data_IF_524192014802
#
_entry.id   IF_524192014802
#
_cell.length_a   1.000
_cell.length_b   1.000
_cell.length_c   1.000
_cell.angle_alpha   90.00
_cell.angle_beta   90.00
_cell.angle_gamma   90.00
#
_symmetry.space_group_name_H-M   'P 1'
#
loop_
_entity.id
_entity.type
_entity.pdbx_description
1 polymer ?
#
# COMPACT_ATOMS: atom_id res chain seq x y z
N UNK A 1 -21.84 19.93 -5.20
CA UNK A 1 -20.36 20.12 -4.79
C UNK A 1 -19.46 20.34 -5.89
N UNK A 2 -18.82 21.42 -4.83
CA UNK A 2 -17.43 21.76 -6.15
C UNK A 2 -16.25 20.67 -7.07
N UNK A 3 -16.30 21.05 -8.14
CA UNK A 3 -15.79 20.16 -8.80
C UNK A 3 -13.99 20.08 -8.41
N UNK A 4 -13.37 20.64 -8.18
CA UNK A 4 -12.09 20.88 -7.13
C UNK A 4 -11.72 20.00 -5.82
N UNK A 5 -13.00 19.81 -5.31
CA UNK A 5 -12.56 18.66 -4.11
C UNK A 5 -12.60 17.37 -5.04
N UNK A 6 -13.32 17.08 -5.62
CA UNK A 6 -13.15 15.86 -6.06
C UNK A 6 -11.46 15.65 -6.74
N UNK A 7 -11.05 16.47 -7.79
CA UNK A 7 -9.80 16.43 -8.03
C UNK A 7 -8.71 16.62 -7.07
N UNK A 8 -8.58 17.36 -5.98
CA UNK A 8 -7.95 16.99 -4.76
C UNK A 8 -8.14 16.20 -3.97
N UNK A 9 -8.38 14.79 -3.67
CA UNK A 9 -9.76 13.95 -3.05
C UNK A 9 -8.77 13.04 -3.75
N UNK A 10 -9.37 12.80 -5.48
CA UNK A 10 -8.36 12.05 -6.29
C UNK A 10 -6.85 11.62 -6.50
N UNK A 11 -6.44 12.93 -6.39
CA UNK A 11 -4.73 13.44 -6.43
C UNK A 11 -3.82 12.89 -5.52
N UNK A 12 -5.19 12.78 -4.23
CA UNK A 12 -4.81 12.50 -2.94
C UNK A 12 -4.41 11.00 -2.37
N UNK A 13 -5.83 10.61 -3.14
CA UNK A 13 -5.96 9.43 -3.26
C UNK A 13 -4.66 8.32 -3.78
N UNK A 14 -4.42 9.03 -5.33
CA UNK A 14 -3.36 8.57 -6.18
C UNK A 14 -2.09 8.73 -5.44
N UNK A 15 -1.52 9.89 -4.65
CA UNK A 15 -0.37 10.11 -4.00
C UNK A 15 -0.34 9.01 -3.12
N UNK A 16 -1.25 8.81 -2.13
CA UNK A 16 -1.01 7.66 -1.50
C UNK A 16 -1.35 5.97 -1.72
N UNK A 17 -1.73 5.99 -3.06
CA UNK A 17 -2.05 4.94 -3.44
C UNK A 17 -0.79 3.92 -3.87
N UNK A 18 0.25 5.32 -4.56
CA UNK A 18 1.52 5.19 -5.08
C UNK A 18 2.39 5.18 -4.15
N UNK A 19 2.58 5.80 -2.83
CA UNK A 19 3.14 5.58 -1.90
C UNK A 19 3.71 4.04 -1.32
N UNK A 20 2.04 3.66 -1.11
CA UNK A 20 1.80 2.28 -0.49
C UNK A 20 2.28 1.30 -1.53
N UNK A 21 1.80 1.49 -2.31
CA UNK A 21 2.24 0.67 -3.61
C UNK A 21 3.74 -0.04 -3.95
N UNK A 22 4.95 1.37 -4.09
CA UNK A 22 5.97 1.41 -4.45
C UNK A 22 6.61 0.87 -2.49
N UNK A 23 6.28 1.37 -1.30
CA UNK A 23 6.63 0.64 -0.33
C UNK A 23 6.23 -0.66 -0.29
N UNK A 24 5.23 -1.53 -0.55
CA UNK A 24 4.68 -2.67 -0.38
C UNK A 24 6.00 -3.39 -1.42
N UNK A 25 5.93 -3.27 -2.67
CA UNK A 25 7.02 -3.86 -3.46
C UNK A 25 8.45 -3.79 -2.90
N UNK A 26 8.86 -2.78 -2.48
CA UNK A 26 10.44 -2.25 -1.96
C UNK A 26 10.68 -3.21 -0.99
N UNK A 27 9.40 -2.99 0.16
CA UNK A 27 9.40 -4.25 1.01
C UNK A 27 9.67 -5.63 1.01
N UNK A 28 9.17 -5.86 -0.38
CA UNK A 28 8.65 -7.44 -0.97
C UNK A 28 10.18 -8.01 -1.53
N UNK A 29 10.99 -6.82 -2.33
CA UNK A 29 12.02 -7.18 -3.03
C UNK A 29 13.44 -6.52 -2.87
N UNK A 30 13.84 -6.25 -1.63
CA UNK A 30 14.66 -5.21 -0.98
C UNK A 30 16.20 -6.37 -0.66
N UNK A 31 17.05 -6.16 -0.81
CA UNK A 31 18.50 -6.75 -0.54
C UNK A 31 18.21 -6.39 0.65
N UNK A 32 18.64 -7.15 1.62
CA UNK A 32 19.00 -7.05 3.06
C UNK A 32 20.66 -6.50 3.22
N UNK A 33 21.24 -6.59 2.59
CA UNK A 33 22.90 -6.60 2.54
C UNK A 33 22.87 -4.76 1.68
N UNK A 34 22.13 -4.57 0.79
CA UNK A 34 22.27 -3.58 0.28
C UNK A 34 21.40 -2.11 1.23
N UNK A 35 20.85 -2.95 1.51
CA UNK A 35 19.48 -1.57 2.56
C UNK A 35 20.35 -1.20 3.72
N UNK A 36 21.52 -2.46 4.38
CA UNK A 36 22.38 -2.35 5.16
C UNK A 36 23.50 -1.29 5.07
N UNK A 37 23.89 -1.03 3.83
CA UNK A 37 25.02 -0.30 3.28
C UNK A 37 24.18 1.36 3.20
N UNK A 38 22.78 0.81 2.38
CA UNK A 38 22.28 2.61 2.50
C UNK A 38 22.02 2.87 3.63
N UNK A 39 21.30 2.56 4.73
CA UNK A 39 21.09 2.71 5.92
C UNK A 39 22.63 2.83 6.88
N UNK A 40 23.65 2.32 6.71
CA UNK A 40 24.72 2.41 7.22
C UNK A 40 25.50 3.43 7.22
N UNK A 41 24.89 4.49 5.42
CA UNK A 41 25.95 5.33 4.77
C UNK A 41 25.12 6.60 5.58
N UNK A 42 24.19 6.83 6.14
CA UNK A 42 22.69 7.30 6.74
C UNK A 42 22.88 7.79 8.30
N UNK A 43 23.94 6.47 8.91
CA UNK A 43 23.74 6.55 10.41
C UNK A 43 23.15 5.31 11.12
N UNK A 44 21.77 5.20 9.75
CA UNK A 44 20.67 4.61 10.69
C UNK A 44 20.25 2.99 10.76
N UNK A 45 21.91 2.42 10.85
CA UNK A 45 21.81 0.49 11.00
C UNK A 45 20.79 0.22 12.47
N UNK A 46 20.68 0.83 13.08
CA UNK A 46 19.28 0.64 14.48
C UNK A 46 18.18 0.57 13.58
N UNK A 47 17.47 0.58 12.13
CA UNK A 47 16.39 0.98 11.86
C UNK A 47 15.98 -0.12 10.86
N UNK A 48 17.59 -1.42 10.70
CA UNK A 48 17.22 -2.72 10.08
C UNK A 48 17.19 -3.41 10.46
N UNK A 49 17.31 -3.54 11.91
CA UNK A 49 16.96 -4.58 12.87
C UNK A 49 15.49 -4.37 13.54
N UNK A 50 15.04 -3.09 13.53
CA UNK A 50 13.56 -2.58 13.33
C UNK A 50 12.93 -2.99 12.24
N UNK A 51 13.02 -2.88 11.16
CA UNK A 51 12.70 -3.62 9.66
C UNK A 51 12.19 -5.27 10.02
N UNK A 52 13.45 -5.75 10.42
CA UNK A 52 13.35 -7.18 10.57
C UNK A 52 12.63 -7.73 11.59
N UNK A 53 12.65 -7.16 12.74
CA UNK A 53 11.26 -7.70 13.79
C UNK A 53 9.98 -7.21 12.93
N UNK A 54 10.06 -6.32 12.60
CA UNK A 54 8.09 -5.92 12.09
C UNK A 54 7.73 -5.85 11.03
N UNK A 55 9.00 -6.86 9.88
CA UNK A 55 8.51 -7.06 8.60
C UNK A 55 6.85 -7.15 7.98
N UNK A 56 6.89 -8.60 9.06
CA UNK A 56 5.51 -8.79 8.37
C UNK A 56 4.49 -7.69 8.34
N UNK A 57 4.22 -6.73 9.81
CA UNK A 57 3.20 -6.60 10.32
C UNK A 57 3.47 -5.18 8.88
N UNK A 58 4.48 -4.63 8.62
CA UNK A 58 4.82 -3.39 7.44
C UNK A 58 4.11 -4.33 6.40
N UNK A 59 4.50 -5.52 5.81
CA UNK A 59 4.00 -6.29 4.71
C UNK A 59 2.51 -5.94 4.43
N UNK A 60 1.91 -6.82 5.60
CA UNK A 60 0.71 -6.86 5.82
C UNK A 60 -0.01 -5.14 5.55
N UNK A 61 0.25 -4.23 6.38
CA UNK A 61 -0.01 -2.75 6.65
C UNK A 61 -0.28 -2.52 5.73
N UNK A 62 1.39 -2.87 4.27
CA UNK A 62 1.06 -1.72 3.31
C UNK A 62 0.50 -2.30 2.24
N UNK A 63 -0.23 -3.76 2.22
CA UNK A 63 -0.63 -4.35 1.42
C UNK A 63 -2.31 -3.87 1.63
N UNK A 64 -3.09 -3.82 3.19
CA UNK A 64 -3.87 -3.36 3.01
C UNK A 64 -4.61 -1.75 2.77
N UNK A 65 -3.27 -1.05 3.22
CA UNK A 65 -3.56 0.26 2.69
C UNK A 65 -3.73 0.26 1.18
N UNK A 66 -2.57 -0.40 0.62
CA UNK A 66 -2.42 0.00 -0.96
C UNK A 66 -3.86 -0.83 -1.60
N UNK A 67 -4.52 -1.63 -0.59
CA UNK A 67 -5.82 -2.60 -1.39
C UNK A 67 -7.12 -1.74 -1.34
N UNK A 68 -7.09 -0.72 0.00
CA UNK A 68 -7.93 0.59 0.26
C UNK A 68 -7.50 1.08 -0.40
N UNK A 69 -6.72 1.95 -0.97
CA UNK A 69 -6.25 2.73 -1.62
C UNK A 69 -6.69 2.50 -2.90
N UNK A 70 -6.58 1.12 -3.96
CA UNK A 70 -7.13 0.61 -5.20
C UNK A 70 -8.65 1.23 -4.74
N UNK A 71 -9.43 0.58 -3.98
CA UNK A 71 -10.51 0.38 -3.90
C UNK A 71 -11.18 1.90 -3.64
N UNK A 72 -10.62 2.95 -2.87
CA UNK A 72 -11.36 4.26 -3.15
C UNK A 72 -10.94 4.85 -4.47
N UNK A 73 -10.05 4.45 -5.17
CA UNK A 73 -9.71 4.95 -6.59
C UNK A 73 -11.17 4.63 -7.41
N UNK A 74 -11.00 3.48 -7.18
CA UNK A 74 -11.83 2.86 -8.14
C UNK A 74 -13.60 3.46 -7.80
N UNK A 75 -13.66 3.48 -6.44
CA UNK A 75 -15.05 4.30 -6.33
C UNK A 75 -14.99 5.21 -6.67
N UNK A 76 -14.12 6.40 -6.15
CA UNK A 76 -14.36 7.57 -6.55
C UNK A 76 -14.14 7.89 -8.68
N UNK A 77 -13.40 6.67 -9.26
CA UNK A 77 -13.84 6.76 -10.69
C UNK A 77 -15.37 6.43 -10.84
N UNK A 78 -15.78 5.67 -10.26
CA UNK A 78 -17.18 5.03 -10.32
C UNK A 78 -18.00 6.09 -10.16
N UNK A 79 -18.08 6.83 -9.05
CA UNK A 79 -18.88 7.73 -8.77
C UNK A 79 -19.08 9.23 -9.97
N UNK A 80 -17.18 9.24 -10.10
CA UNK A 80 -17.19 10.37 -10.88
C UNK A 80 -17.93 10.71 -12.54
N UNK A 81 -18.09 8.89 -13.33
CA UNK A 81 -18.08 8.18 -14.22
C UNK A 81 -19.52 8.09 -14.51
N UNK A 82 -20.11 7.77 -13.57
CA UNK A 82 -21.87 8.03 -13.38
C UNK A 82 -22.61 9.17 -12.96
N UNK A 83 -21.74 10.03 -12.29
CA UNK A 83 -21.91 11.21 -12.36
C UNK A 83 -22.02 12.45 -13.45
N UNK A 84 -21.35 11.77 -14.62
CA UNK A 84 -20.99 12.49 -16.31
C UNK A 84 -21.51 11.48 -17.29
N UNK A 85 -21.69 10.38 -17.48
CA UNK A 85 -21.72 9.46 -18.55
C UNK A 85 -23.77 8.86 -17.71
N UNK A 86 -24.06 9.50 -16.26
CA UNK A 86 -25.56 8.67 -16.20
C UNK A 86 -25.26 7.29 -15.70
N UNK A 87 -26.52 6.90 -15.19
CA UNK A 87 -26.28 5.60 -14.54
C UNK A 87 -26.78 4.39 -15.67
N UNK A 88 -26.07 4.64 -16.70
CA UNK A 88 -26.71 3.08 -17.86
C UNK A 88 -25.30 2.34 -17.88
N UNK A 89 -25.51 0.97 -18.20
CA UNK A 89 -24.84 0.31 -18.70
C UNK A 89 -23.43 0.77 -19.66
N UNK A 90 -23.71 1.79 -20.30
CA UNK A 90 -22.30 2.22 -20.97
C UNK A 90 -21.80 3.05 -19.95
N UNK A 91 -22.36 3.90 -18.66
CA UNK A 91 -21.46 5.05 -17.55
C UNK A 91 -20.73 3.73 -16.62
N UNK A 92 -20.98 2.55 -16.34
CA UNK A 92 -20.58 1.55 -15.63
C UNK A 92 -19.60 1.14 -16.55
N UNK A 93 -19.51 0.48 -18.19
CA UNK A 93 -18.38 0.08 -18.73
C UNK A 93 -17.31 0.93 -18.58
N UNK A 94 -17.48 2.30 -19.32
CA UNK A 94 -16.31 3.31 -19.10
C UNK A 94 -16.04 3.57 -17.53
N UNK A 95 -16.78 3.69 -16.77
CA UNK A 95 -16.39 4.12 -15.33
C UNK A 95 -15.07 2.77 -14.69
N UNK A 96 -15.80 1.37 -14.71
CA UNK A 96 -14.87 0.33 -14.70
C UNK A 96 -13.64 0.08 -15.48
N UNK A 97 -13.57 0.67 -16.75
CA UNK A 97 -12.48 0.58 -17.90
C UNK A 97 -11.17 1.40 -17.29
N UNK A 98 -12.30 2.85 -17.08
CA UNK A 98 -11.12 4.03 -16.54
C UNK A 98 -10.71 3.56 -15.34
N UNK A 99 -11.30 3.01 -14.35
CA UNK A 99 -10.89 2.97 -13.15
C UNK A 99 -9.81 1.41 -12.78
N UNK A 100 -9.88 0.61 -14.09
CA UNK A 100 -9.07 -0.70 -14.05
C UNK A 100 -7.86 0.02 -14.74
N UNK A 101 -8.26 0.67 -15.67
CA UNK A 101 -6.21 1.47 -16.57
C UNK A 101 -5.84 2.42 -15.23
N UNK A 102 -6.34 3.20 -14.39
CA UNK A 102 -5.98 3.63 -13.49
C UNK A 102 -5.09 3.20 -12.19
N UNK A 103 -5.86 2.25 -12.03
CA UNK A 103 -5.10 0.86 -10.69
C UNK A 103 -4.40 0.37 -11.48
N UNK A 104 -4.30 -0.14 -12.58
CA UNK A 104 -3.19 -0.82 -13.07
C UNK A 104 -2.00 -0.52 -13.16
N UNK A 105 -1.89 0.94 -13.82
CA UNK A 105 -0.85 2.03 -13.82
C UNK A 105 -0.27 2.88 -12.55
N UNK A 106 -1.25 3.16 -11.84
CA UNK A 106 -0.85 3.90 -10.89
C UNK A 106 -0.11 3.01 -9.57
N UNK A 107 -1.30 1.98 -9.49
CA UNK A 107 -0.63 0.83 -8.31
C UNK A 107 -0.44 -0.12 -8.75
N UNK A 108 0.09 -0.24 -9.77
CA UNK A 108 0.62 -2.07 -10.43
C UNK A 108 2.35 -1.52 -11.06
N UNK A 109 2.21 -0.70 -12.32
CA UNK A 109 3.45 -1.09 -12.93
C UNK A 109 4.27 -0.01 -12.61
N UNK A 110 4.25 1.27 -12.10
CA UNK A 110 5.15 2.49 -12.50
C UNK A 110 6.01 1.55 -10.52
N UNK A 111 4.88 1.42 -9.63
CA UNK A 111 5.67 0.87 -8.71
C UNK A 111 6.41 -0.05 -8.21
N UNK A 112 6.09 -0.95 -9.40
CA UNK A 112 6.93 -2.24 -9.75
C UNK A 112 8.03 -1.93 -10.11
N UNK A 113 8.15 -1.40 -11.13
CA UNK A 113 9.33 -0.89 -11.85
C UNK A 113 10.51 -0.03 -11.05
N UNK A 114 9.56 0.69 -10.39
CA UNK A 114 10.72 1.89 -9.09
C UNK A 114 11.16 0.91 -8.25
N UNK A 115 10.22 0.06 -7.42
CA UNK A 115 10.95 -1.16 -6.94
C UNK A 115 11.60 -1.57 -7.04
N UNK A 116 11.89 -2.14 -8.17
CA UNK A 116 13.26 -3.25 -9.05
C UNK A 116 14.64 -2.15 -9.21
N UNK A 117 14.75 -1.20 -9.54
CA UNK A 117 15.91 -0.28 -9.70
C UNK A 117 16.09 0.28 -8.29
N UNK A 118 15.46 0.97 -7.55
CA UNK A 118 15.66 1.62 -6.39
C UNK A 118 15.22 1.45 -4.60
N UNK A 119 14.52 -0.04 -4.62
CA UNK A 119 14.03 -0.07 -3.39
C UNK A 119 14.53 0.11 -2.50
N UNK A 120 16.04 0.06 -2.44
CA UNK A 120 16.79 0.32 -0.86
C UNK A 120 16.99 1.78 -0.33
N UNK A 121 16.79 2.60 -1.74
CA UNK A 121 17.10 4.17 -1.49
C UNK A 121 15.70 4.55 -1.08
N UNK A 122 15.05 3.81 -1.90
CA UNK A 122 13.32 4.40 -1.30
C UNK A 122 12.79 3.93 0.24
N UNK A 123 13.34 2.67 0.49
CA UNK A 123 12.91 2.06 1.76
C UNK A 123 13.38 2.99 2.75
N UNK A 124 14.96 3.23 2.61
CA UNK A 124 16.04 4.35 3.48
C UNK A 124 14.93 5.57 3.85
N UNK A 125 14.73 6.04 2.80
CA UNK A 125 13.76 6.71 2.76
C UNK A 125 12.52 6.85 3.41
N UNK A 126 11.83 6.33 2.87
CA UNK A 126 10.29 6.25 3.81
C UNK A 126 10.14 5.66 4.93
N UNK A 127 11.12 4.59 5.47
CA UNK A 127 11.36 3.89 6.46
C UNK A 127 10.33 4.34 7.96
N UNK A 128 11.05 6.38 8.18
CA UNK A 128 10.07 6.68 8.89
C UNK A 128 8.76 7.03 8.99
N UNK A 129 8.58 7.24 7.78
CA UNK A 129 6.71 7.58 7.27
C UNK A 129 6.21 6.18 7.52
N UNK A 130 7.04 4.65 7.26
CA UNK A 130 6.29 3.43 7.53
C UNK A 130 5.86 3.59 9.26
N UNK A 131 7.06 3.92 10.08
CA UNK A 131 6.73 3.91 11.66
C UNK A 131 5.79 4.57 11.98
N UNK A 132 5.43 5.93 11.45
CA UNK A 132 4.67 6.68 11.59
C UNK A 132 3.30 6.09 11.15
N UNK A 133 2.97 5.49 9.82
CA UNK A 133 1.96 4.82 9.65
C UNK A 133 1.27 3.91 10.55
N UNK A 134 2.68 2.96 10.78
CA UNK A 134 2.29 2.05 11.84
C UNK A 134 1.70 2.26 13.24
N UNK A 135 2.24 3.71 13.67
CA UNK A 135 1.84 3.78 14.91
C UNK A 135 0.26 4.17 14.84
N UNK A 136 0.00 5.24 14.06
CA UNK A 136 -1.38 5.81 13.58
C UNK A 136 -2.20 4.39 12.91
N UNK A 137 -1.70 3.12 12.63
CA UNK A 137 -2.47 1.92 12.46
C UNK A 137 -2.77 1.14 13.56
N UNK A 138 -1.52 1.02 14.52
CA UNK A 138 -1.56 0.20 15.53
C UNK A 138 -2.72 -0.45 16.10
N UNK A 139 -3.55 0.18 16.31
CA UNK A 139 -5.14 -0.33 16.22
C UNK A 139 -5.73 -1.35 15.49
N UNK A 140 -5.73 -1.27 14.25
CA UNK A 140 -6.17 -1.28 13.09
C UNK A 140 -4.90 -3.10 13.31
N UNK A 141 -3.72 -2.83 12.80
CA UNK A 141 -3.10 -4.00 12.83
C UNK A 141 -3.34 -5.14 14.03
N UNK A 142 -3.82 -4.82 15.06
CA UNK A 142 -4.35 -5.51 16.66
C UNK A 142 -5.61 -6.41 16.22
N UNK A 143 -6.14 -6.11 15.60
CA UNK A 143 -7.94 -5.88 14.62
C UNK A 143 -7.05 -7.43 13.46
N UNK A 144 -6.34 -7.46 12.94
CA UNK A 144 -5.84 -8.26 12.14
C UNK A 144 -5.23 -9.70 12.80
N UNK A 145 -4.42 -9.12 13.27
CA UNK A 145 -3.85 -10.56 14.52
C UNK A 145 -4.80 -11.06 15.15
N UNK A 146 -5.44 -10.31 15.70
CA UNK A 146 -7.29 -11.25 16.35
C UNK A 146 -7.57 -12.36 14.60
N UNK A 147 -8.04 -12.02 13.92
CA UNK A 147 -8.22 -12.63 12.86
C UNK A 147 -7.38 -13.60 12.17
N UNK A 148 -5.93 -13.34 12.14
CA UNK A 148 -5.05 -14.24 11.56
C UNK A 148 -5.27 -15.54 12.63
N UNK A 149 -4.78 -15.34 13.84
CA UNK A 149 -5.37 -15.97 15.07
C UNK A 149 -6.58 -16.95 14.99
N UNK A 150 -7.80 -16.17 14.32
CA UNK A 150 -9.02 -17.32 14.46
C UNK A 150 -8.65 -18.29 13.24
N UNK A 151 -8.67 -17.21 11.98
CA UNK A 151 -8.10 -18.07 10.80
C UNK A 151 -6.77 -19.43 11.15
N UNK A 152 -6.35 -19.22 11.75
CA UNK A 152 -5.31 -20.31 11.83
C UNK A 152 -6.16 -21.10 12.98
N UNK A 153 -6.72 -20.84 13.95
CA UNK A 153 -7.51 -21.88 14.50
C UNK A 153 -8.66 -23.08 13.81
N UNK A 154 -9.09 -21.75 12.78
CA UNK A 154 -10.11 -22.93 11.67
C UNK A 154 -9.38 -23.62 11.06
N UNK A 155 -8.37 -23.18 10.51
CA UNK A 155 -7.41 -24.05 9.61
C UNK A 155 -6.61 -25.04 10.07
N UNK A 156 -6.92 -25.47 11.69
CA UNK A 156 -5.88 -26.60 12.32
C UNK A 156 -4.33 -25.86 12.68
N UNK A 157 -3.87 -24.94 12.24
CA UNK A 157 -2.85 -24.65 12.51
C UNK A 157 -2.10 -24.84 13.59
N UNK A 158 -1.49 -25.79 14.30
CA UNK A 158 -1.11 -26.03 15.77
C UNK A 158 -0.53 -24.26 16.84
N UNK A 159 -0.44 -24.14 17.98
CA UNK A 159 -0.12 -22.97 18.03
C UNK A 159 1.28 -23.10 18.44
N UNK A 160 1.86 -22.79 17.94
CA UNK A 160 4.27 -22.95 18.43
C UNK A 160 4.70 -22.91 17.06
N UNK A 161 4.39 -22.87 15.55
CA UNK A 161 5.11 -23.14 14.38
C UNK A 161 5.04 -21.36 13.68
N UNK A 162 6.37 -20.76 14.83
CA UNK A 162 7.15 -19.82 13.92
C UNK A 162 7.93 -19.87 13.41
#
# INVERSE_FOLDING_TARGET
MQPYLWFALGLAATGFALFFALTHNALRSFSRARLAEALGRKGRLAQLAYLSEHHGDLLQMTRSLHLASVVALVVLAEVWATGRFGSGAGGWLIGGAVAAVVGVIAAGVVPLAWANYAAESVLATLLPACRLCRAVLAPLLAVFRIMDGLVRRLAGVPKGAA
#
